data_IF_006641156814
#
_entry.id   IF_006641156814
#
_cell.length_a   1.000
_cell.length_b   1.000
_cell.length_c   1.000
_cell.angle_alpha   90.00
_cell.angle_beta   90.00
_cell.angle_gamma   90.00
#
_symmetry.space_group_name_H-M   'P 1'
#
loop_
_entity.id
_entity.type
_entity.pdbx_description
1 polymer ?
#
# COMPACT_ATOMS: atom_id res chain seq x y z
N UNK A 1 3.83 -26.64 8.94
CA UNK A 1 2.81 -25.75 8.30
C UNK A 1 2.10 -25.03 9.82
N UNK A 2 2.99 -24.13 10.60
CA UNK A 2 2.10 -22.92 10.95
C UNK A 2 1.26 -22.35 10.15
N UNK A 3 0.24 -22.24 10.19
CA UNK A 3 -1.11 -21.17 9.89
C UNK A 3 -0.10 -20.02 9.99
N UNK A 4 0.09 -19.45 8.92
CA UNK A 4 1.29 -17.77 9.15
C UNK A 4 -0.49 -16.64 9.29
N UNK A 5 -0.39 -16.54 10.35
CA UNK A 5 -1.82 -16.27 10.93
C UNK A 5 -1.61 -14.62 10.81
N UNK A 6 -2.00 -13.54 10.06
CA UNK A 6 -1.62 -12.29 9.85
C UNK A 6 -2.29 -11.24 11.20
N UNK A 7 -1.93 -10.43 11.33
CA UNK A 7 -2.44 -9.36 12.19
C UNK A 7 -3.54 -8.44 12.15
N UNK A 8 -4.18 -8.57 10.80
CA UNK A 8 -5.62 -7.99 10.34
C UNK A 8 -5.34 -8.85 9.16
N UNK A 9 -6.74 -8.47 8.03
CA UNK A 9 -7.00 -9.28 7.05
C UNK A 9 -6.70 -8.03 5.94
N UNK A 10 -5.67 -8.25 5.23
CA UNK A 10 -5.58 -7.11 4.27
C UNK A 10 -5.81 -7.73 2.84
N UNK A 11 -6.02 -9.32 2.53
CA UNK A 11 -6.10 -9.98 1.45
C UNK A 11 -7.06 -9.11 0.29
N UNK A 12 -7.71 -8.46 0.77
CA UNK A 12 -8.91 -7.79 -0.37
C UNK A 12 -8.08 -6.67 -1.19
N UNK A 13 -7.11 -5.88 -0.34
CA UNK A 13 -6.49 -4.25 -0.38
C UNK A 13 -5.16 -4.93 -1.73
N UNK A 14 -4.96 -6.24 -1.50
CA UNK A 14 -3.58 -6.91 -2.10
C UNK A 14 -4.40 -7.18 -3.24
N UNK A 15 -5.19 -7.50 -3.09
CA UNK A 15 -6.25 -8.39 -4.43
C UNK A 15 -6.29 -7.37 -5.66
N UNK A 16 -7.11 -6.17 -4.73
CA UNK A 16 -7.49 -5.15 -5.66
C UNK A 16 -6.12 -4.37 -6.60
N UNK A 17 -5.46 -4.15 -5.62
CA UNK A 17 -3.70 -3.66 -6.00
C UNK A 17 -3.24 -4.73 -7.32
N UNK A 18 -3.41 -6.13 -7.34
CA UNK A 18 -3.06 -6.73 -7.95
C UNK A 18 -3.93 -6.65 -9.24
N UNK A 19 -5.15 -6.75 -9.61
CA UNK A 19 -6.69 -6.16 -10.63
C UNK A 19 -5.61 -4.84 -11.40
N UNK A 20 -5.27 -3.77 -10.32
CA UNK A 20 -4.17 -2.88 -11.40
C UNK A 20 -3.15 -2.87 -11.83
N UNK A 21 -2.79 -4.14 -12.26
CA UNK A 21 -1.23 -4.66 -12.64
C UNK A 21 0.03 -4.50 -11.28
N UNK A 22 -0.43 -4.06 -10.30
CA UNK A 22 0.87 -4.60 -9.24
C UNK A 22 0.69 -6.11 -8.83
N UNK A 23 2.40 -6.32 -8.46
CA UNK A 23 2.68 -8.28 -9.03
C UNK A 23 2.01 -8.30 -7.63
N UNK A 24 1.47 -9.41 -6.94
CA UNK A 24 1.46 -10.15 -6.01
C UNK A 24 1.84 -10.85 -6.26
N UNK A 25 2.80 -11.68 -5.07
CA UNK A 25 3.23 -13.35 -5.02
C UNK A 25 2.09 -14.01 -4.32
N UNK A 26 1.21 -14.35 -4.98
CA UNK A 26 -0.27 -15.73 -4.16
C UNK A 26 0.88 -16.49 -3.98
N UNK A 27 0.41 -17.39 -2.76
CA UNK A 27 1.13 -18.35 -2.33
C UNK A 27 0.35 -19.76 -3.26
N UNK A 28 0.67 -19.75 -4.45
CA UNK A 28 -0.03 -20.75 -5.15
C UNK A 28 1.01 -21.45 -6.29
N UNK A 29 0.73 -22.34 -7.16
CA UNK A 29 1.71 -23.02 -7.99
C UNK A 29 2.68 -22.47 -8.82
N UNK A 30 3.57 -23.07 -9.13
CA UNK A 30 4.75 -22.46 -10.21
C UNK A 30 3.84 -21.91 -11.39
N UNK A 31 3.01 -22.32 -12.09
CA UNK A 31 1.91 -22.20 -12.62
C UNK A 31 1.59 -20.48 -12.96
N UNK A 32 0.72 -20.57 -11.66
CA UNK A 32 -0.01 -19.33 -10.91
C UNK A 32 0.82 -18.28 -11.13
N UNK A 33 2.04 -18.37 -10.77
CA UNK A 33 3.02 -17.42 -10.46
C UNK A 33 3.47 -16.84 -12.04
N UNK A 34 3.99 -17.90 -12.94
CA UNK A 34 4.08 -17.11 -13.94
C UNK A 34 2.88 -16.41 -14.80
N UNK A 35 1.79 -17.09 -14.58
CA UNK A 35 0.57 -15.80 -14.91
C UNK A 35 0.67 -14.72 -14.64
N UNK A 36 1.33 -14.96 -13.30
CA UNK A 36 0.43 -13.41 -12.39
C UNK A 36 1.85 -12.45 -12.73
N UNK A 37 2.78 -12.71 -13.32
CA UNK A 37 3.95 -12.28 -13.71
C UNK A 37 4.23 -11.55 -15.21
N UNK A 38 2.85 -12.68 -15.95
CA UNK A 38 2.85 -11.93 -17.32
C UNK A 38 1.97 -11.19 -17.46
N UNK A 39 0.80 -11.13 -16.36
CA UNK A 39 -0.70 -10.68 -16.48
C UNK A 39 0.17 -9.32 -16.17
N UNK A 40 0.86 -8.68 -15.12
CA UNK A 40 1.65 -7.41 -14.64
C UNK A 40 1.94 -6.84 -15.99
N UNK A 41 2.98 -7.90 -16.43
CA UNK A 41 3.50 -6.87 -17.73
C UNK A 41 2.48 -6.76 -18.74
N UNK A 42 1.75 -7.65 -19.10
CA UNK A 42 0.93 -7.33 -20.19
C UNK A 42 0.12 -5.94 -19.59
N UNK A 43 -0.40 -5.84 -18.62
CA UNK A 43 -1.37 -5.31 -17.86
C UNK A 43 -0.36 -3.58 -18.20
N UNK A 44 0.58 -3.67 -17.80
CA UNK A 44 1.38 -2.22 -17.96
C UNK A 44 1.65 -1.72 -19.17
N UNK A 45 2.05 -2.98 -20.34
CA UNK A 45 2.08 -2.50 -21.75
C UNK A 45 0.73 -2.03 -22.02
N UNK A 46 -0.34 -2.57 -22.18
CA UNK A 46 -2.03 -2.13 -22.31
C UNK A 46 -1.85 -0.93 -21.95
N UNK A 47 -2.10 -0.61 -20.52
CA UNK A 47 -2.48 0.21 -19.81
C UNK A 47 -1.29 1.72 -20.75
N UNK A 48 -0.44 1.48 -20.70
CA UNK A 48 0.79 2.50 -21.62
C UNK A 48 0.53 2.85 -22.93
N UNK A 49 0.20 2.10 -23.94
CA UNK A 49 -0.49 1.84 -24.67
C UNK A 49 -1.95 3.18 -25.23
N UNK A 50 -2.80 2.64 -23.98
CA UNK A 50 -3.94 2.98 -24.00
C UNK A 50 -3.63 5.00 -23.48
N UNK A 51 -2.78 4.38 -22.37
CA UNK A 51 -2.83 6.32 -21.89
C UNK A 51 -2.00 7.22 -23.15
N UNK A 52 -1.16 6.89 -24.19
CA UNK A 52 -0.60 7.21 -24.70
C UNK A 52 -1.66 7.75 -26.08
N UNK A 53 -2.60 7.00 -25.98
CA UNK A 53 -3.33 7.01 -27.57
C UNK A 53 -3.73 8.50 -27.74
N UNK A 54 -4.52 9.12 -26.82
CA UNK A 54 -5.40 10.08 -27.02
C UNK A 54 -4.95 11.35 -27.05
N UNK A 55 -4.70 12.05 -28.67
CA UNK A 55 -3.59 12.90 -29.18
C UNK A 55 -3.89 14.49 -28.94
N UNK A 56 -4.23 14.45 -27.39
CA UNK A 56 -4.56 16.11 -27.39
C UNK A 56 -3.19 17.08 -26.68
N UNK A 57 -2.49 17.34 -27.16
CA UNK A 57 -1.53 18.02 -26.90
C UNK A 57 -1.53 18.54 -25.92
N UNK A 58 -1.86 19.29 -25.33
CA UNK A 58 -2.02 19.90 -24.04
C UNK A 58 -1.95 18.97 -22.64
N UNK A 59 -2.38 17.97 -22.87
CA UNK A 59 -2.52 16.88 -22.05
C UNK A 59 -1.11 15.81 -22.16
N UNK A 60 -0.34 15.60 -22.84
CA UNK A 60 0.77 14.73 -23.12
C UNK A 60 1.73 14.95 -22.05
N UNK A 61 1.92 16.16 -21.78
CA UNK A 61 3.29 15.98 -20.73
C UNK A 61 3.00 15.37 -19.66
N UNK A 62 1.68 15.88 -19.06
CA UNK A 62 0.84 15.11 -18.13
C UNK A 62 1.09 14.00 -17.90
N UNK A 63 0.45 13.16 -19.02
CA UNK A 63 -0.26 12.05 -19.00
C UNK A 63 1.76 11.46 -18.91
N UNK A 64 2.55 11.74 -19.61
CA UNK A 64 3.78 11.05 -19.38
C UNK A 64 4.65 11.14 -18.53
N UNK A 65 4.59 12.32 -17.68
CA UNK A 65 4.41 12.22 -16.15
C UNK A 65 3.94 11.24 -15.18
N UNK A 66 2.67 10.95 -15.47
CA UNK A 66 1.70 10.20 -14.17
C UNK A 66 2.07 8.73 -14.58
N UNK A 67 2.83 8.35 -16.41
CA UNK A 67 3.25 7.22 -16.67
C UNK A 67 4.48 6.78 -16.26
N UNK A 68 5.42 7.91 -16.13
CA UNK A 68 6.35 7.48 -15.47
C UNK A 68 6.61 7.00 -13.89
N UNK A 69 5.36 7.93 -13.18
CA UNK A 69 5.19 7.87 -11.69
C UNK A 69 4.50 6.70 -11.79
N UNK A 70 3.67 5.71 -12.45
CA UNK A 70 3.33 4.50 -12.71
C UNK A 70 4.23 3.16 -12.86
N UNK A 71 4.67 3.73 -13.82
CA UNK A 71 5.96 3.28 -14.25
C UNK A 71 7.49 2.77 -13.20
N UNK A 72 7.22 3.61 -11.94
CA UNK A 72 8.14 3.45 -10.99
C UNK A 72 7.48 2.85 -10.09
N UNK A 73 6.09 2.82 -9.47
CA UNK A 73 5.24 2.28 -8.34
C UNK A 73 5.51 0.38 -9.04
N UNK A 74 5.43 0.57 -10.11
CA UNK A 74 5.37 -0.83 -10.98
C UNK A 74 6.67 -1.10 -10.33
N UNK A 75 7.55 -0.91 -10.76
CA UNK A 75 9.04 -1.56 -10.92
C UNK A 75 8.95 -1.23 -9.01
N UNK A 76 9.04 -1.08 -8.65
CA UNK A 76 8.93 -1.30 -7.03
C UNK A 76 7.86 -2.35 -6.70
N UNK A 77 6.90 -2.33 -6.95
CA UNK A 77 6.03 -3.61 -7.14
C UNK A 77 6.63 -4.95 -7.46
N UNK A 78 7.23 -4.77 -8.39
CA UNK A 78 7.64 -5.83 -8.91
C UNK A 78 8.84 -6.59 -8.59
N UNK A 79 10.16 -5.54 -8.20
CA UNK A 79 10.92 -5.74 -7.89
C UNK A 79 11.17 -6.45 -6.05
N UNK A 80 10.02 -6.43 -5.38
CA UNK A 80 9.38 -6.18 -4.28
C UNK A 80 8.59 -7.43 -3.67
N UNK A 81 7.84 -7.75 -5.36
CA UNK A 81 7.05 -8.81 -5.22
C UNK A 81 5.94 -8.72 -4.22
N UNK A 82 5.66 -7.09 -3.54
CA UNK A 82 5.03 -7.44 -2.43
C UNK A 82 4.73 -8.02 -1.07
N UNK A 83 6.12 -9.09 -1.05
CA UNK A 83 6.15 -9.91 -0.10
C UNK A 83 6.44 -9.26 1.17
N UNK A 84 7.17 -8.37 0.77
CA UNK A 84 7.73 -7.80 1.97
C UNK A 84 6.34 -7.13 2.96
N UNK A 85 5.12 -6.67 2.06
CA UNK A 85 3.92 -6.15 2.96
C UNK A 85 3.63 -7.40 3.70
N UNK A 86 2.96 -8.22 2.65
CA UNK A 86 2.45 -9.61 3.76
C UNK A 86 3.73 -9.97 4.74
N UNK A 87 4.83 -9.94 4.64
CA UNK A 87 4.97 -10.32 5.79
C UNK A 87 5.31 -9.52 6.75
N UNK A 88 5.32 -8.20 6.74
CA UNK A 88 5.03 -7.19 8.05
C UNK A 88 4.00 -7.49 8.53
N UNK A 89 2.68 -7.74 7.93
CA UNK A 89 1.76 -8.07 9.06
C UNK A 89 1.24 -9.43 9.25
N UNK A 90 2.88 -10.32 9.22
CA UNK A 90 2.28 -11.61 9.65
C UNK A 90 2.77 -11.34 11.46
N UNK A 91 2.34 -12.30 12.04
CA UNK A 91 1.85 -12.11 13.65
C UNK A 91 3.63 -12.06 14.53
N UNK A 92 4.00 -10.95 15.10
CA UNK A 92 4.87 -11.46 15.70
C UNK A 92 4.40 -11.99 17.46
N UNK A 93 5.06 -13.00 17.67
CA UNK A 93 4.24 -13.32 19.15
C UNK A 93 4.99 -12.57 20.17
N UNK A 94 4.50 -12.28 21.22
CA UNK A 94 4.91 -11.43 22.15
C UNK A 94 4.50 -10.44 22.12
N UNK A 95 4.68 -9.30 21.14
CA UNK A 95 3.95 -8.12 20.91
C UNK A 95 2.92 -8.09 20.19
N UNK A 96 2.74 -8.77 19.71
CA UNK A 96 0.72 -8.93 18.78
C UNK A 96 0.12 -9.61 19.68
N UNK A 97 0.57 -10.31 20.78
CA UNK A 97 -0.24 -11.08 21.23
C UNK A 97 -0.48 -10.73 22.91
N UNK A 98 -0.04 -9.36 23.15
CA UNK A 98 -0.58 -8.30 24.14
C UNK A 98 -1.93 -8.28 24.37
N UNK A 99 -2.38 -8.06 26.08
CA UNK A 99 -3.66 -7.69 25.85
C UNK A 99 -4.05 -6.35 25.18
N UNK A 100 -4.96 -5.99 24.43
CA UNK A 100 -5.41 -4.74 23.92
C UNK A 100 -5.05 -4.70 21.86
N UNK A 101 -4.87 -5.54 21.97
CA UNK A 101 -3.60 -5.80 20.97
C UNK A 101 -5.09 -6.10 19.43
N UNK A 102 -5.67 -6.71 20.01
CA UNK A 102 -6.68 -7.32 18.81
C UNK A 102 -7.68 -6.01 18.76
N UNK A 103 -7.96 -5.04 19.57
CA UNK A 103 -8.70 -3.83 19.11
C UNK A 103 -7.65 -2.75 18.39
N UNK A 104 -6.47 -2.62 18.53
CA UNK A 104 -5.40 -1.59 17.67
C UNK A 104 -6.07 -2.34 16.54
N UNK A 105 -5.51 -3.34 16.37
CA UNK A 105 -5.47 -4.21 15.03
C UNK A 105 -6.52 -3.72 14.36
N UNK A 106 -8.09 -4.52 14.51
CA UNK A 106 -9.10 -4.07 14.40
C UNK A 106 -9.45 -2.66 14.14
N UNK A 107 -8.88 -1.30 15.00
CA UNK A 107 -8.95 -0.13 14.18
C UNK A 107 -8.44 0.17 12.39
N UNK A 108 -6.98 -0.54 12.99
CA UNK A 108 -5.93 -0.47 11.56
C UNK A 108 -6.92 -1.18 10.54
N UNK A 109 -7.22 -2.39 10.40
CA UNK A 109 -7.91 -2.77 9.56
C UNK A 109 -9.05 -2.01 9.26
N UNK A 110 -9.83 -1.68 10.13
CA UNK A 110 -11.38 -0.76 9.51
C UNK A 110 -10.52 0.55 9.02
N UNK A 111 -9.78 1.54 9.56
CA UNK A 111 -8.83 2.63 8.84
C UNK A 111 -8.36 2.63 7.81
N UNK A 112 -7.80 1.63 7.54
CA UNK A 112 -7.14 1.00 6.09
C UNK A 112 -8.31 1.08 5.20
N UNK A 113 -9.01 0.04 5.19
CA UNK A 113 -10.19 -0.54 4.56
C UNK A 113 -11.00 1.18 4.32
N UNK A 114 -11.57 2.01 5.22
CA UNK A 114 -11.92 3.24 5.26
C UNK A 114 -10.92 4.10 4.24
N UNK A 115 -9.57 4.54 4.66
CA UNK A 115 -8.82 5.07 3.89
C UNK A 115 -8.92 4.74 2.33
N UNK A 116 -8.53 3.40 1.83
CA UNK A 116 -8.87 2.60 0.61
C UNK A 116 -9.94 3.43 0.11
N UNK A 117 -11.32 3.20 0.28
CA UNK A 117 -12.40 3.45 -0.17
C UNK A 117 -12.34 5.40 -0.18
N UNK A 118 -12.42 6.41 0.66
CA UNK A 118 -12.27 7.00 0.50
C UNK A 118 -11.39 8.01 -0.61
N UNK A 119 -10.17 7.56 -0.74
CA UNK A 119 -8.77 7.85 -1.22
C UNK A 119 -9.24 7.65 -2.66
N UNK A 120 -9.81 6.15 -3.19
CA UNK A 120 -10.11 5.70 -4.41
C UNK A 120 -11.37 6.41 -4.97
N UNK A 121 -12.24 6.88 -4.49
CA UNK A 121 -13.78 7.37 -4.50
C UNK A 121 -13.61 8.80 -4.83
N UNK A 122 -13.02 9.66 -3.31
CA UNK A 122 -12.60 11.25 -3.75
C UNK A 122 -11.76 11.39 -4.47
N UNK A 123 -10.09 10.86 -4.91
CA UNK A 123 -9.59 10.98 -5.40
C UNK A 123 -10.07 10.96 -7.42
N UNK A 124 -10.47 9.78 -7.71
CA UNK A 124 -11.45 9.82 -8.59
C UNK A 124 -12.34 10.68 -9.14
N UNK A 125 -13.47 10.50 -8.37
CA UNK A 125 -14.42 11.92 -8.61
C UNK A 125 -14.23 13.72 -8.46
N UNK A 126 -13.11 13.79 -7.94
CA UNK A 126 -13.21 15.17 -7.39
C UNK A 126 -12.19 15.51 -8.74
N UNK A 127 -11.33 14.79 -9.18
CA UNK A 127 -10.39 14.89 -10.01
C UNK A 127 -11.17 14.91 -11.65
N UNK A 128 -12.05 14.17 -11.77
CA UNK A 128 -13.60 13.92 -12.96
C UNK A 128 -14.23 15.16 -13.55
N UNK A 129 -14.85 15.77 -12.25
CA UNK A 129 -15.34 16.92 -11.92
C UNK A 129 -15.43 18.20 -11.91
N UNK A 130 -13.76 18.11 -11.50
CA UNK A 130 -12.61 19.01 -11.40
C UNK A 130 -12.00 19.13 -12.72
N UNK A 131 -11.98 18.61 -13.56
CA UNK A 131 -11.47 18.13 -15.63
C UNK A 131 -12.72 18.91 -15.97
N UNK A 132 -13.72 18.30 -15.93
CA UNK A 132 -14.80 18.53 -16.53
C UNK A 132 -15.96 20.02 -16.04
N UNK A 133 -15.20 20.60 -15.03
CA UNK A 133 -15.92 21.94 -14.70
C UNK A 133 -14.85 22.85 -15.40
N UNK A 134 -13.48 22.96 -15.76
CA UNK A 134 -12.35 23.50 -16.15
C UNK A 134 -12.38 23.47 -17.50
N UNK A 135 -13.00 22.15 -17.99
CA UNK A 135 -12.48 21.84 -19.85
C UNK A 135 -13.78 21.48 -19.98
N UNK A 136 -15.36 22.16 -20.36
CA UNK A 136 -16.52 21.47 -20.85
C UNK A 136 -16.51 20.77 -22.05
N UNK A 137 -15.25 21.25 -22.89
CA UNK A 137 -15.29 19.97 -23.84
C UNK A 137 -14.20 18.90 -23.41
N UNK A 138 -14.36 18.53 -22.67
CA UNK A 138 -13.41 17.53 -21.84
C UNK A 138 -14.66 16.33 -21.97
N UNK A 139 -15.55 16.62 -21.01
CA UNK A 139 -16.89 16.03 -20.71
C UNK A 139 -17.85 16.04 -21.51
N UNK A 140 -17.29 15.90 -23.10
CA UNK A 140 -18.04 15.91 -24.15
C UNK A 140 -17.83 14.08 -24.03
N UNK A 141 -18.57 13.61 -25.25
CA UNK A 141 -19.06 12.00 -25.26
C UNK A 141 -17.76 11.24 -26.25
N UNK A 142 -17.21 12.23 -26.92
CA UNK A 142 -15.93 12.04 -27.70
C UNK A 142 -14.75 12.11 -27.02
N UNK A 143 -14.62 12.94 -25.56
CA UNK A 143 -13.41 13.02 -24.71
C UNK A 143 -13.50 12.24 -23.51
N UNK A 144 -15.09 11.42 -23.28
CA UNK A 144 -15.09 10.79 -22.19
C UNK A 144 -14.23 9.26 -22.24
N UNK A 145 -13.62 9.03 -23.36
CA UNK A 145 -12.57 8.27 -22.86
C UNK A 145 -10.97 8.67 -22.29
N UNK A 146 -10.90 9.78 -22.86
CA UNK A 146 -9.34 10.05 -22.06
C UNK A 146 -9.72 10.52 -20.57
N UNK A 147 -10.96 11.03 -20.15
CA UNK A 147 -11.28 11.00 -18.93
C UNK A 147 -11.11 9.88 -18.08
N UNK A 148 -11.84 8.72 -18.91
CA UNK A 148 -11.87 7.60 -18.02
C UNK A 148 -9.83 6.86 -17.56
N UNK A 149 -9.63 7.49 -18.53
CA UNK A 149 -7.75 6.84 -18.86
C UNK A 149 -7.72 8.11 -17.65
N UNK A 150 -7.49 9.32 -17.37
CA UNK A 150 -7.22 9.88 -16.21
C UNK A 150 -7.14 9.91 -14.83
N UNK A 151 -8.57 9.07 -15.10
CA UNK A 151 -8.82 8.76 -13.30
C UNK A 151 -8.41 7.44 -12.97
N UNK A 152 -8.35 6.51 -14.14
CA UNK A 152 -7.46 5.24 -14.58
C UNK A 152 -5.99 5.19 -13.91
N UNK A 153 -5.40 6.00 -14.52
CA UNK A 153 -3.82 6.87 -13.92
C UNK A 153 -4.00 7.29 -12.43
N UNK A 154 -4.81 8.12 -12.27
CA UNK A 154 -4.60 8.66 -10.85
C UNK A 154 -5.03 7.30 -9.86
N UNK A 155 -6.08 6.78 -9.98
CA UNK A 155 -6.42 5.57 -8.93
C UNK A 155 -5.45 4.32 -8.72
N UNK A 156 -4.61 4.09 -10.31
CA UNK A 156 -3.46 3.07 -10.20
C UNK A 156 -2.11 3.66 -9.24
N UNK A 157 -1.91 4.84 -9.17
CA UNK A 157 -1.04 5.40 -8.44
C UNK A 157 -1.35 5.49 -7.28
N UNK A 158 -2.77 5.86 -6.97
CA UNK A 158 -3.09 6.24 -5.47
C UNK A 158 -3.20 4.90 -4.61
N UNK A 159 -3.38 3.84 -5.44
CA UNK A 159 -3.11 2.41 -5.29
C UNK A 159 -2.01 1.96 -4.97
N UNK A 160 -1.16 2.14 -6.18
CA UNK A 160 0.58 1.81 -5.49
C UNK A 160 1.20 2.21 -4.43
N UNK A 161 0.31 3.28 -4.78
CA UNK A 161 1.56 4.60 -2.99
C UNK A 161 0.54 3.49 -1.79
N UNK A 162 -0.73 3.06 -1.86
CA UNK A 162 -1.36 2.62 -0.56
C UNK A 162 -0.23 1.44 0.13
N UNK A 163 0.91 1.01 -0.22
CA UNK A 163 1.65 -0.19 0.28
C UNK A 163 2.70 0.58 1.33
N UNK A 164 2.57 2.37 1.25
CA UNK A 164 3.43 3.02 1.75
C UNK A 164 2.38 3.14 3.49
N UNK A 165 1.56 3.52 3.44
CA UNK A 165 0.72 3.81 4.46
C UNK A 165 -0.05 2.52 5.29
N UNK A 166 -0.19 1.14 4.17
CA UNK A 166 0.12 0.04 4.94
C UNK A 166 1.14 -0.40 6.03
N UNK A 167 2.47 -0.05 5.94
CA UNK A 167 3.78 -0.13 6.41
C UNK A 167 3.44 0.43 7.57
N UNK A 168 3.23 2.34 7.44
CA UNK A 168 3.21 3.38 8.38
C UNK A 168 2.21 2.91 9.05
N UNK A 169 1.09 2.69 8.79
CA UNK A 169 -0.06 2.28 9.85
C UNK A 169 0.06 0.83 10.50
N UNK A 170 0.57 -0.15 10.29
CA UNK A 170 1.14 -1.05 11.01
C UNK A 170 2.26 -0.97 11.91
N UNK A 171 3.25 -0.11 11.53
CA UNK A 171 4.45 0.60 12.26
C UNK A 171 3.52 1.22 13.47
N UNK A 172 2.70 2.43 13.64
CA UNK A 172 2.70 3.08 14.46
C UNK A 172 1.42 2.44 15.07
N UNK A 173 0.80 1.21 14.69
CA UNK A 173 0.07 0.40 15.72
C UNK A 173 1.06 -0.37 16.83
N UNK A 174 1.91 -0.44 16.13
CA UNK A 174 3.13 -1.72 17.13
C UNK A 174 3.32 -0.99 17.84
N UNK A 175 4.06 0.52 17.58
CA UNK A 175 4.52 1.53 18.15
C UNK A 175 3.50 1.81 19.57
N UNK A 176 2.07 1.91 19.00
CA UNK A 176 1.07 2.00 20.30
C UNK A 176 0.65 1.19 20.78
N UNK A 177 1.16 -0.49 21.08
CA UNK A 177 1.34 -1.44 21.48
C UNK A 177 2.03 -1.65 22.54
N UNK A 178 3.64 -1.19 22.00
CA UNK A 178 4.52 -1.33 22.88
C UNK A 178 4.56 -0.06 24.13
N UNK A 179 3.85 1.33 24.01
CA UNK A 179 3.81 2.64 24.40
C UNK A 179 2.85 1.84 25.39
N UNK A 180 1.49 1.64 24.81
CA UNK A 180 0.60 0.63 25.90
C UNK A 180 1.11 0.24 26.97
N UNK A 181 1.75 -1.06 26.74
CA UNK A 181 2.39 -2.22 27.81
C UNK A 181 3.30 -0.94 28.69
N UNK A 182 3.74 -0.37 28.46
CA UNK A 182 4.90 0.35 29.14
C UNK A 182 4.23 1.14 30.07
N UNK A 183 2.80 1.81 29.74
CA UNK A 183 2.05 2.88 30.33
C UNK A 183 0.98 2.16 31.63
N UNK A 184 0.46 0.78 30.84
CA UNK A 184 -0.37 -0.03 31.86
C UNK A 184 0.56 -0.89 33.06
N UNK A 185 1.90 -1.45 32.56
CA UNK A 185 2.84 -1.77 33.49
C UNK A 185 3.35 -1.40 34.86
N UNK A 186 4.15 -0.09 34.17
CA UNK A 186 4.43 0.98 34.86
C UNK A 186 3.06 1.72 36.18
N UNK A 187 1.93 1.81 36.11
CA UNK A 187 0.63 2.15 36.42
C UNK A 187 0.73 0.89 37.61
N UNK A 188 0.53 -0.08 37.30
CA UNK A 188 -0.14 -1.38 38.07
C UNK A 188 1.38 -1.75 39.17
N UNK A 189 2.68 -2.02 38.79
CA UNK A 189 3.77 -3.16 39.48
C UNK A 189 4.93 -2.15 39.32
N UNK A 190 5.81 -2.58 40.55
CA UNK A 190 7.22 -1.95 40.04
C UNK A 190 7.70 -3.03 38.90
N UNK A 191 8.46 -2.23 38.54
CA UNK A 191 9.21 -2.70 37.49
C UNK A 191 10.15 -3.68 37.93
N UNK A 192 10.22 -5.21 37.61
CA UNK A 192 11.11 -6.15 37.94
C UNK A 192 11.79 -6.32 36.98
N UNK A 193 12.76 -7.02 36.69
CA UNK A 193 13.76 -7.06 35.98
C UNK A 193 13.53 -7.84 34.56
N UNK A 194 12.48 -9.05 35.01
CA UNK A 194 11.77 -9.55 34.32
C UNK A 194 10.94 -9.02 33.17
N UNK A 195 10.28 -7.70 33.22
CA UNK A 195 9.14 -6.92 32.68
C UNK A 195 10.12 -6.05 31.96
N UNK A 196 11.52 -5.55 32.18
CA UNK A 196 12.31 -4.93 31.69
C UNK A 196 12.85 -5.82 30.19
N UNK A 197 13.09 -6.68 30.88
CA UNK A 197 13.49 -8.20 29.78
C UNK A 197 12.80 -8.09 28.51
N UNK A 198 11.49 -8.06 29.13
CA UNK A 198 10.36 -8.74 28.09
C UNK A 198 10.23 -7.36 26.98
N UNK A 199 9.91 -5.89 27.50
CA UNK A 199 10.27 -4.58 26.77
C UNK A 199 11.19 -4.82 25.91
N UNK A 200 12.51 -5.53 26.56
CA UNK A 200 13.74 -5.25 25.39
C UNK A 200 13.75 -6.10 24.20
N UNK A 201 13.21 -7.41 24.52
CA UNK A 201 12.71 -8.31 23.47
C UNK A 201 11.48 -8.03 22.17
N UNK A 202 10.40 -7.04 23.02
CA UNK A 202 9.23 -6.72 22.33
C UNK A 202 10.18 -6.16 20.86
N UNK A 203 11.16 -5.15 21.70
CA UNK A 203 11.53 -4.08 21.13
C UNK A 203 12.51 -3.94 19.86
N UNK A 204 13.24 -5.09 19.96
CA UNK A 204 14.38 -5.81 18.92
C UNK A 204 13.71 -6.63 18.36
N UNK A 205 12.23 -7.16 18.62
CA UNK A 205 11.87 -7.81 17.53
C UNK A 205 10.98 -7.04 17.07
N UNK A 206 11.04 -6.24 16.98
CA UNK A 206 10.25 -4.59 16.08
C UNK A 206 11.05 -4.01 14.85
N UNK A 207 12.28 -3.88 15.96
CA UNK A 207 13.46 -3.48 15.38
C UNK A 207 13.79 -4.42 14.13
N UNK A 208 13.85 -5.65 14.03
CA UNK A 208 14.57 -6.83 13.49
C UNK A 208 13.49 -6.57 12.55
N UNK A 209 12.20 -6.80 12.27
CA UNK A 209 11.32 -6.84 11.23
C UNK A 209 11.27 -5.09 10.44
N UNK A 210 11.78 -4.28 10.78
CA UNK A 210 11.70 -3.07 10.15
C UNK A 210 12.88 -3.48 9.25
N UNK A 211 14.21 -3.82 9.98
CA UNK A 211 15.29 -4.21 8.94
C UNK A 211 15.26 -4.82 7.75
N UNK A 212 14.76 -6.01 8.07
CA UNK A 212 14.09 -7.20 6.68
C UNK A 212 12.90 -6.23 5.65
N UNK A 213 12.37 -5.36 6.33
CA UNK A 213 11.55 -4.43 5.20
C UNK A 213 12.37 -3.42 4.62
N UNK A 214 13.13 -3.12 5.19
CA UNK A 214 13.62 -1.60 5.39
C UNK A 214 14.44 -0.96 3.66
N UNK A 215 14.55 -1.97 2.82
CA UNK A 215 14.73 -1.65 1.68
C UNK A 215 14.30 -1.38 0.57
N UNK A 216 13.14 -2.25 0.71
CA UNK A 216 11.96 -1.51 -0.12
C UNK A 216 10.63 -0.55 -0.13
N UNK A 217 10.85 -0.47 1.59
CA UNK A 217 10.60 0.83 2.42
C UNK A 217 11.14 2.10 1.89
N UNK A 218 12.38 2.11 2.12
CA UNK A 218 13.14 2.74 1.53
C UNK A 218 13.53 3.75 0.18
N UNK A 219 13.30 2.70 -0.64
CA UNK A 219 13.03 2.86 -2.12
C UNK A 219 11.67 3.20 -2.52
N UNK A 220 10.60 2.83 -1.71
CA UNK A 220 9.23 3.76 -2.24
C UNK A 220 9.04 5.43 -1.20
N UNK A 221 9.97 5.32 -0.37
CA UNK A 221 9.90 6.54 0.47
C UNK A 221 10.94 7.66 -0.41
N UNK A 222 11.67 7.45 -0.88
CA UNK A 222 12.64 8.32 -2.04
C UNK A 222 11.79 8.77 -3.02
N UNK A 223 11.44 7.42 -3.66
CA UNK A 223 10.29 7.93 -4.94
C UNK A 223 9.05 9.04 -4.47
N UNK A 224 8.58 8.39 -3.53
CA UNK A 224 7.21 9.17 -2.52
C UNK A 224 7.71 10.55 -2.75
N UNK A 225 8.45 11.10 -2.26
CA UNK A 225 9.42 12.18 -1.57
C UNK A 225 9.51 12.89 -2.84
N UNK A 226 10.59 12.59 -3.53
CA UNK A 226 10.42 12.96 -5.28
C UNK A 226 9.55 14.00 -5.90
N UNK A 227 8.91 13.21 -5.72
CA UNK A 227 7.54 13.60 -6.64
C UNK A 227 6.52 14.96 -6.04
N UNK A 228 6.78 15.56 -4.47
CA UNK A 228 5.93 16.31 -4.15
C UNK A 228 7.00 17.60 -4.16
N UNK A 229 7.82 17.64 -4.82
CA UNK A 229 8.45 18.63 -4.77
C UNK A 229 8.54 18.93 -6.29
#
# INVERSE_FOLDING_TARGET
MTDDTLVCDIKNVLFIRFALGFLQNFNGTSKTRWLSYLYTICFLLLFAVLSLFPNEVIYVSYRILALIEYFFLFMISFLSKEEYIYESYKLIYGLDTIPGAKLIFQNLEYCLKVYFFVSVFTGSFFTGISICFRIQEACSITNSFAVILTILDRTARDIGAYSLIMFIGLLYSRVKLLRNYLDTKSANTAWDRYSVKQYINMYESLTNTIDDSAVPVKVTVCFSCTLLL
#
